data_IF_811902194993
#
_entry.id   IF_811902194993
#
_cell.length_a   1.000
_cell.length_b   1.000
_cell.length_c   1.000
_cell.angle_alpha   90.00
_cell.angle_beta   90.00
_cell.angle_gamma   90.00
#
_symmetry.space_group_name_H-M   'P 1'
#
loop_
_entity.id
_entity.type
_entity.pdbx_description
1 polymer ?
#
# COMPACT_ATOMS: atom_id res chain seq x y z
N UNK A 1 4.65 -11.53 -21.53
CA UNK A 1 4.60 -10.69 -20.33
C UNK A 1 3.08 -10.75 -20.44
N UNK A 2 2.55 -10.76 -18.93
CA UNK A 2 1.12 -10.80 -19.29
C UNK A 2 0.43 -9.54 -18.85
N UNK A 3 -0.69 -9.19 -19.62
CA UNK A 3 -1.54 -8.12 -19.34
C UNK A 3 -2.05 -7.46 -17.76
N UNK A 4 -1.49 -8.60 -16.93
CA UNK A 4 -1.66 -8.34 -15.91
C UNK A 4 -0.44 -7.25 -15.25
N UNK A 5 0.75 -7.82 -15.46
CA UNK A 5 2.40 -6.83 -15.19
C UNK A 5 2.07 -5.92 -15.35
N UNK A 6 1.59 -5.30 -16.69
CA UNK A 6 1.71 -3.79 -17.86
C UNK A 6 0.93 -3.28 -16.25
N UNK A 7 -0.16 -3.67 -16.02
CA UNK A 7 -1.23 -2.55 -15.18
C UNK A 7 -0.81 -2.35 -13.64
N UNK A 8 -0.05 -3.14 -12.65
CA UNK A 8 0.78 -3.00 -11.81
C UNK A 8 1.79 -2.19 -11.93
N UNK A 9 2.92 -2.20 -13.07
CA UNK A 9 3.60 -1.26 -13.56
C UNK A 9 3.44 0.19 -13.42
N UNK A 10 2.08 0.27 -14.17
CA UNK A 10 1.90 1.55 -14.31
C UNK A 10 1.16 1.90 -13.18
N UNK A 11 0.61 1.79 -12.14
CA UNK A 11 0.18 1.64 -10.74
C UNK A 11 1.55 2.40 -10.17
N UNK A 12 2.33 1.68 -10.13
CA UNK A 12 3.30 2.26 -9.35
C UNK A 12 4.55 3.40 -9.99
N UNK A 13 4.20 3.50 -11.43
CA UNK A 13 4.58 4.21 -12.11
C UNK A 13 4.23 5.72 -11.92
N UNK A 14 2.81 6.08 -11.73
CA UNK A 14 1.95 7.08 -11.20
C UNK A 14 1.98 6.88 -9.75
N UNK A 15 2.84 6.38 -8.64
CA UNK A 15 3.22 6.52 -7.48
C UNK A 15 4.52 7.04 -7.59
N UNK A 16 5.31 7.16 -8.68
CA UNK A 16 6.59 7.85 -8.85
C UNK A 16 7.55 6.77 -8.97
N UNK A 17 7.75 5.25 -8.80
CA UNK A 17 8.63 4.28 -9.79
C UNK A 17 8.87 4.84 -10.96
N UNK A 18 10.36 4.88 -11.55
CA UNK A 18 10.58 5.45 -12.97
C UNK A 18 10.17 3.70 -13.43
N UNK A 19 9.34 3.93 -14.16
CA UNK A 19 8.99 2.66 -15.73
C UNK A 19 9.14 3.95 -17.14
N UNK A 20 9.20 3.39 -17.77
CA UNK A 20 9.11 3.33 -19.23
C UNK A 20 7.29 3.72 -19.49
N UNK A 21 6.46 4.09 -18.62
CA UNK A 21 5.03 3.99 -18.95
C UNK A 21 4.41 5.04 -18.79
N UNK A 22 3.21 5.63 -19.01
CA UNK A 22 2.28 6.84 -19.42
C UNK A 22 2.33 7.01 -17.88
N UNK A 23 2.31 8.24 -17.38
CA UNK A 23 2.30 9.05 -16.22
C UNK A 23 0.71 9.15 -15.92
N UNK A 24 -0.28 8.90 -16.62
CA UNK A 24 -1.79 9.52 -16.15
C UNK A 24 -2.50 8.86 -15.28
N UNK A 25 -1.76 7.63 -15.14
CA UNK A 25 -3.01 7.07 -13.80
C UNK A 25 -2.72 8.15 -12.03
N UNK A 26 -3.74 7.82 -11.68
CA UNK A 26 -4.07 8.19 -10.15
C UNK A 26 -4.20 7.17 -9.28
N UNK A 27 -3.25 6.26 -8.82
CA UNK A 27 -3.05 5.21 -8.47
C UNK A 27 -3.26 5.35 -7.24
N UNK A 28 -4.22 4.48 -6.09
CA UNK A 28 -4.39 4.58 -4.77
C UNK A 28 -3.20 3.58 -4.18
N UNK A 29 -2.24 4.43 -3.34
CA UNK A 29 -1.46 3.74 -2.23
C UNK A 29 -2.00 2.17 -1.44
N UNK A 30 -2.82 2.28 -1.53
CA UNK A 30 -2.78 0.86 -0.26
C UNK A 30 -3.28 -0.26 -1.33
N UNK A 31 -4.19 0.08 -2.04
CA UNK A 31 -4.63 -1.38 -3.09
C UNK A 31 -3.75 -1.14 -4.06
N UNK A 32 -2.38 -0.41 -4.10
CA UNK A 32 -1.18 -0.70 -5.03
C UNK A 32 -0.19 -1.45 -4.54
N UNK A 33 -0.10 -1.72 -2.90
CA UNK A 33 0.71 -2.16 -2.06
C UNK A 33 -0.33 -3.65 -1.82
N UNK A 34 -1.53 -3.44 -1.81
CA UNK A 34 -2.35 -5.34 -1.83
C UNK A 34 -1.88 -5.61 -3.57
N UNK A 35 -2.59 -4.67 -4.75
CA UNK A 35 -2.25 -5.74 -5.63
C UNK A 35 -0.70 -6.49 -5.53
N UNK A 36 0.04 -5.93 -5.31
CA UNK A 36 1.56 -6.08 -5.20
C UNK A 36 1.80 -7.48 -4.04
N UNK A 37 1.44 -7.02 -3.17
CA UNK A 37 1.33 -8.46 -2.48
C UNK A 37 0.35 -9.75 -3.41
N UNK A 38 -0.58 -9.32 -3.68
CA UNK A 38 -1.72 -10.46 -4.59
C UNK A 38 -0.96 -11.07 -6.00
N UNK A 39 0.03 -10.30 -6.57
CA UNK A 39 0.47 -10.86 -8.06
C UNK A 39 0.92 -11.72 -7.99
N UNK A 40 1.28 -12.89 -6.95
CA UNK A 40 1.76 -14.11 -6.53
C UNK A 40 3.35 -14.36 -7.09
N UNK A 41 4.01 -12.95 -7.65
CA UNK A 41 5.28 -13.30 -7.94
C UNK A 41 6.55 -13.61 -6.82
N UNK A 42 6.03 -13.05 -5.60
CA UNK A 42 6.84 -13.08 -4.53
C UNK A 42 6.89 -15.07 -3.61
N UNK A 43 8.27 -15.01 -3.66
CA UNK A 43 9.77 -14.77 -3.67
C UNK A 43 10.41 -14.92 -4.87
N UNK A 44 9.76 -15.49 -6.13
CA UNK A 44 10.28 -15.96 -7.31
C UNK A 44 11.22 -14.78 -7.70
N UNK A 45 10.08 -13.56 -8.20
CA UNK A 45 10.27 -12.41 -8.70
C UNK A 45 10.04 -11.45 -7.79
N UNK A 46 11.00 -10.19 -6.76
CA UNK A 46 11.26 -9.75 -5.71
C UNK A 46 11.33 -8.21 -6.21
N UNK A 47 11.54 -7.98 -7.60
CA UNK A 47 11.48 -6.79 -8.02
C UNK A 47 10.30 -6.03 -7.84
N UNK A 48 9.88 -5.86 -7.90
CA UNK A 48 8.18 -5.52 -7.66
C UNK A 48 8.03 -4.97 -5.70
N UNK A 49 8.49 -5.85 -5.50
CA UNK A 49 8.57 -6.04 -4.17
C UNK A 49 9.37 -5.00 -3.53
N UNK A 50 10.66 -4.75 -3.69
CA UNK A 50 12.02 -4.16 -3.83
C UNK A 50 11.56 -2.95 -4.26
N UNK A 51 11.12 -2.71 -5.18
CA UNK A 51 10.16 -1.49 -5.38
C UNK A 51 9.33 -0.68 -4.51
N UNK A 52 8.50 -1.48 -4.26
CA UNK A 52 7.42 -1.36 -3.23
C UNK A 52 8.27 -0.90 -2.07
N UNK A 53 8.80 -1.49 -1.74
CA UNK A 53 9.98 -1.65 0.01
C UNK A 53 10.55 0.02 -0.07
N UNK A 54 11.37 -0.03 -1.44
CA UNK A 54 11.70 1.68 -2.22
C UNK A 54 10.83 2.84 -1.78
N UNK A 55 9.43 2.23 -2.14
CA UNK A 55 8.42 3.35 -2.64
C UNK A 55 8.22 4.08 -1.01
N UNK A 56 7.59 2.69 -0.27
CA UNK A 56 7.15 2.78 1.15
C UNK A 56 8.51 3.70 2.10
N UNK A 57 9.87 3.32 1.77
CA UNK A 57 10.40 4.47 2.41
C UNK A 57 10.47 5.71 2.82
N UNK A 58 10.27 6.17 1.38
CA UNK A 58 9.65 7.48 0.54
C UNK A 58 8.56 8.31 1.60
N UNK A 59 7.48 7.30 0.75
CA UNK A 59 5.96 7.87 0.83
C UNK A 59 5.65 7.19 2.86
N UNK A 60 6.01 6.49 3.53
CA UNK A 60 5.62 5.82 4.31
C UNK A 60 4.12 7.01 5.17
N UNK A 61 4.55 7.76 5.29
CA UNK A 61 4.07 8.96 6.26
C UNK A 61 2.50 9.30 5.39
N UNK A 62 2.60 8.84 3.99
CA UNK A 62 1.06 9.05 3.42
C UNK A 62 0.26 8.08 2.89
N UNK A 63 0.82 6.91 3.90
CA UNK A 63 -0.14 5.72 3.35
C UNK A 63 -1.05 5.99 4.80
N UNK A 64 -2.25 5.77 4.20
CA UNK A 64 -3.26 5.56 5.39
C UNK A 64 -3.66 4.20 6.10
N UNK A 65 -3.27 3.95 6.83
CA UNK A 65 -2.54 2.42 7.69
C UNK A 65 -3.96 2.05 7.90
N UNK A 66 -4.94 2.88 8.25
CA UNK A 66 -6.36 2.64 8.77
C UNK A 66 -7.46 1.75 7.38
N UNK A 67 -7.05 2.53 6.09
CA UNK A 67 -7.81 1.72 5.38
C UNK A 67 -7.08 0.44 4.70
N UNK A 68 -5.94 0.61 4.91
CA UNK A 68 -4.80 -0.87 4.89
C UNK A 68 -5.59 -1.90 5.82
N UNK A 69 -6.08 -1.66 6.73
CA UNK A 69 -6.42 -2.48 7.73
C UNK A 69 -8.41 -3.28 7.38
N UNK A 70 -8.87 -2.34 6.26
CA UNK A 70 -9.70 -3.11 5.70
C UNK A 70 -9.87 -3.55 4.73
N UNK A 71 -8.43 -3.47 4.19
CA UNK A 71 -7.80 -4.17 2.82
C UNK A 71 -7.61 -5.72 3.21
N UNK A 72 -6.70 -5.95 4.50
CA UNK A 72 -6.24 -7.37 5.15
C UNK A 72 -7.20 -8.26 4.98
N UNK A 73 -9.04 -8.27 4.88
CA UNK A 73 -9.97 -9.30 4.71
C UNK A 73 -9.77 -10.32 3.32
N UNK A 74 -9.36 -9.77 2.71
CA UNK A 74 -9.07 -9.99 1.44
C UNK A 74 -8.05 -10.73 1.16
N UNK A 75 -6.64 -10.82 1.97
CA UNK A 75 -5.25 -11.65 1.54
C UNK A 75 -5.96 -12.74 2.28
N UNK A 76 -4.94 -13.85 1.53
CA UNK A 76 -4.91 -15.43 1.98
C UNK A 76 -3.73 -15.59 2.90
N UNK A 77 -3.80 -16.18 3.91
CA UNK A 77 -3.03 -16.92 4.73
C UNK A 77 -1.29 -16.19 4.62
N UNK A 78 -0.81 -16.88 3.49
CA UNK A 78 0.27 -16.28 2.97
C UNK A 78 0.70 -15.07 2.52
N UNK A 79 -0.65 -14.25 1.98
CA UNK A 79 -0.40 -12.73 1.72
C UNK A 79 0.01 -11.94 3.02
N UNK A 80 -1.21 -12.49 4.15
CA UNK A 80 -1.40 -11.79 5.41
C UNK A 80 0.24 -11.86 6.30
N UNK A 81 0.59 -12.99 6.23
CA UNK A 81 2.24 -13.33 6.50
C UNK A 81 3.18 -12.18 6.09
N UNK A 82 3.01 -12.06 4.50
CA UNK A 82 3.99 -11.05 4.08
C UNK A 82 3.87 -9.91 4.19
N UNK A 83 2.15 -9.21 4.44
CA UNK A 83 1.90 -8.38 4.83
C UNK A 83 2.36 -7.95 6.38
N UNK A 84 2.65 -8.81 7.28
CA UNK A 84 2.60 -8.88 8.43
C UNK A 84 4.59 -8.27 8.25
N UNK A 85 5.49 -8.81 7.28
CA UNK A 85 6.62 -8.80 7.22
C UNK A 85 7.09 -7.27 6.91
N UNK A 86 6.33 -6.95 5.94
CA UNK A 86 6.28 -5.52 5.18
C UNK A 86 5.86 -4.88 6.73
N UNK A 87 4.87 -4.58 7.42
CA UNK A 87 4.62 -3.76 8.56
C UNK A 87 5.94 -3.95 9.09
N UNK A 88 6.10 -5.08 10.09
CA UNK A 88 7.32 -5.29 10.44
C UNK A 88 8.54 -3.78 10.11
N UNK A 89 8.98 -4.01 9.00
CA UNK A 89 9.98 -3.19 8.22
C UNK A 89 9.63 -1.95 8.41
N UNK A 90 8.22 -1.38 8.29
CA UNK A 90 7.77 0.17 8.39
C UNK A 90 7.71 0.33 9.97
N UNK A 91 7.85 -0.35 10.48
CA UNK A 91 7.87 -0.13 11.85
C UNK A 91 9.35 0.16 12.42
N UNK A 92 10.11 -0.73 11.71
CA UNK A 92 11.70 -0.12 12.14
C UNK A 92 12.24 0.79 10.79
N UNK A 93 11.56 1.04 10.48
CA UNK A 93 11.94 2.79 9.17
C UNK A 93 10.97 3.93 9.86
N UNK A 94 10.46 3.79 11.43
CA UNK A 94 10.09 4.84 12.51
C UNK A 94 8.52 4.89 12.19
N UNK A 95 7.86 4.43 11.43
CA UNK A 95 6.51 4.83 11.44
C UNK A 95 5.97 3.53 12.39
N UNK A 96 5.41 3.82 13.97
CA UNK A 96 4.68 3.02 15.00
C UNK A 96 3.58 3.24 14.32
N UNK A 97 2.70 3.51 13.04
CA UNK A 97 1.36 2.98 12.94
C UNK A 97 1.07 1.58 12.45
N UNK A 98 1.96 1.36 11.99
CA UNK A 98 2.17 -0.10 11.21
C UNK A 98 1.66 -0.94 12.10
N UNK A 99 2.10 -0.82 13.87
CA UNK A 99 1.64 -2.04 14.72
C UNK A 99 0.51 -2.57 14.65
N UNK A 100 -0.30 -1.49 14.39
CA UNK A 100 -1.54 -2.03 13.93
C UNK A 100 -1.80 -2.80 13.19
N UNK A 101 -1.07 -2.59 11.82
CA UNK A 101 -1.16 -4.08 11.32
C UNK A 101 -0.84 -5.22 11.35
N UNK A 102 0.50 -5.06 12.19
CA UNK A 102 0.98 -6.03 12.68
C UNK A 102 0.36 -7.22 13.61
N UNK A 103 -0.68 -6.08 14.57
CA UNK A 103 -1.56 -6.96 15.42
C UNK A 103 -2.63 -7.48 14.74
N UNK A 104 -3.42 -6.75 13.89
CA UNK A 104 -4.23 -7.33 13.15
C UNK A 104 -3.90 -8.70 12.61
N UNK A 105 -2.91 -8.75 11.94
CA UNK A 105 -2.13 -9.76 11.07
C UNK A 105 -2.19 -11.42 11.80
N UNK A 106 -1.55 -10.42 13.44
CA UNK A 106 -1.34 -11.61 14.31
C UNK A 106 -2.81 -12.09 14.82
N UNK A 107 -4.02 -11.50 14.97
CA UNK A 107 -5.12 -11.78 15.61
C UNK A 107 -5.42 -12.75 14.29
N UNK A 108 -5.40 -12.72 13.35
CA UNK A 108 -5.93 -13.45 11.97
C UNK A 108 -5.26 -14.92 11.68
N UNK A 109 -3.76 -14.99 12.23
CA UNK A 109 -2.69 -16.18 11.86
C UNK A 109 -2.46 -16.79 12.73
N UNK A 110 -2.98 -16.33 14.44
CA UNK A 110 -2.33 -16.69 15.53
C UNK A 110 -1.20 -16.40 15.94
N UNK A 111 -0.87 -16.46 17.41
CA UNK A 111 0.63 -16.00 17.53
C UNK A 111 1.52 -17.59 17.38
N UNK A 112 1.62 -18.26 16.39
CA UNK A 112 2.32 -19.08 15.68
C UNK A 112 1.87 -19.26 14.66
N UNK A 113 2.46 -18.08 13.55
CA UNK A 113 1.81 -18.40 12.23
C UNK A 113 2.02 -19.59 11.69
N UNK A 114 1.66 -20.08 10.55
CA UNK A 114 1.85 -21.50 10.01
C UNK A 114 3.06 -21.21 9.50
N UNK A 115 4.02 -22.14 9.11
CA UNK A 115 5.29 -22.08 8.27
C UNK A 115 4.86 -21.95 7.04
N UNK A 116 5.68 -21.02 5.63
CA UNK A 116 5.20 -20.81 4.59
C UNK A 116 6.37 -21.58 4.07
N UNK A 117 6.26 -22.12 2.83
CA UNK A 117 7.35 -22.43 1.76
C UNK A 117 7.31 -21.01 0.70
N UNK A 118 8.41 -20.40 0.86
CA UNK A 118 8.22 -19.55 -0.16
C UNK A 118 8.75 -19.98 -1.00
N UNK A 119 10.16 -20.84 -1.37
CA UNK A 119 10.40 -21.30 -2.47
C UNK A 119 11.95 -21.17 -3.02
N UNK A 120 12.49 -20.45 -2.10
CA UNK A 120 14.37 -20.20 -1.87
C UNK A 120 14.66 -21.52 -1.53
N UNK A 121 16.04 -21.82 -2.44
CA UNK A 121 16.47 -22.60 -1.67
C UNK A 121 17.24 -22.82 -0.52
N UNK A 122 17.42 -23.51 0.20
CA UNK A 122 18.38 -23.52 1.28
C UNK A 122 19.83 -23.21 0.96
N UNK A 123 20.31 -23.64 0.19
CA UNK A 123 21.79 -23.26 -0.53
C UNK A 123 21.69 -21.32 0.13
N UNK A 124 20.59 -21.01 -1.03
CA UNK A 124 21.03 -19.40 -1.29
C UNK A 124 20.35 -18.92 -0.07
N UNK A 125 19.66 -19.20 1.14
CA UNK A 125 19.53 -19.30 2.58
C UNK A 125 20.37 -18.76 3.34
N UNK A 126 21.49 -20.45 3.63
CA UNK A 126 22.38 -20.25 4.14
C UNK A 126 23.69 -19.15 3.59
N UNK A 127 23.35 -18.70 2.10
CA UNK A 127 24.51 -17.73 1.70
C UNK A 127 24.18 -16.37 2.15
N UNK A 128 22.73 -16.66 2.18
CA UNK A 128 22.56 -14.79 2.02
C UNK A 128 21.67 -14.35 3.56
N UNK A 129 21.65 -15.56 4.38
CA UNK A 129 20.80 -15.18 5.41
C UNK A 129 19.42 -15.42 5.58
N UNK A 130 18.74 -15.74 6.53
CA UNK A 130 17.28 -15.32 6.42
C UNK A 130 16.36 -13.88 6.85
N UNK A 131 15.57 -13.24 6.10
CA UNK A 131 14.69 -11.99 6.67
C UNK A 131 14.18 -12.35 8.08
N UNK A 132 14.15 -11.84 9.17
CA UNK A 132 14.05 -11.95 10.01
C UNK A 132 12.74 -11.31 10.15
N UNK A 133 12.38 -10.44 9.66
CA UNK A 133 11.34 -9.59 9.51
C UNK A 133 9.68 -10.56 8.92
N UNK A 134 10.17 -11.27 8.10
CA UNK A 134 9.28 -12.13 7.18
C UNK A 134 8.99 -13.84 7.82
N UNK A 135 10.60 -14.00 8.34
CA UNK A 135 10.48 -15.20 9.51
C UNK A 135 9.64 -14.87 10.68
N UNK A 136 9.42 -13.61 11.32
CA UNK A 136 8.48 -13.80 12.55
C UNK A 136 6.93 -14.10 12.06
N UNK A 137 6.74 -13.82 10.87
CA UNK A 137 5.38 -14.44 10.31
C UNK A 137 5.30 -15.83 9.61
N UNK A 138 6.12 -16.63 9.74
CA UNK A 138 6.30 -18.18 8.84
C UNK A 138 7.24 -18.26 7.70
N UNK A 139 7.36 -16.83 7.15
CA UNK A 139 7.56 -17.03 5.60
C UNK A 139 9.37 -17.03 5.54
N UNK A 140 10.13 -18.38 5.37
CA UNK A 140 11.47 -18.11 5.13
C UNK A 140 12.07 -17.99 4.00
N UNK A 141 12.72 -17.03 4.01
CA UNK A 141 12.77 -15.95 2.54
C UNK A 141 14.57 -15.21 2.96
N UNK A 142 15.54 -15.28 1.86
CA UNK A 142 16.72 -14.52 1.99
C UNK A 142 15.80 -12.89 2.19
N UNK A 143 17.37 -12.02 2.71
CA UNK A 143 16.61 -10.23 2.20
C UNK A 143 16.52 -10.05 1.46
N UNK A 144 14.82 -9.38 2.00
CA UNK A 144 14.46 -8.14 0.90
C UNK A 144 14.75 -7.07 1.72
N UNK A 145 15.38 -6.68 0.19
CA UNK A 145 15.71 -4.73 0.81
C UNK A 145 15.32 -3.55 -0.35
N UNK A 146 14.98 -2.48 0.15
CA UNK A 146 14.59 -1.61 -0.75
C UNK A 146 15.57 -1.40 -1.92
N UNK A 147 14.96 -1.08 -3.04
CA UNK A 147 16.03 -1.35 -4.29
C UNK A 147 16.62 0.11 -4.41
N UNK A 148 17.32 0.79 -5.66
CA UNK A 148 18.34 1.64 -5.61
C UNK A 148 17.22 3.01 -5.60
N UNK A 149 17.38 3.86 -5.17
CA UNK A 149 16.35 5.66 -4.76
C UNK A 149 16.78 6.36 -6.23
N UNK A 150 17.55 5.48 -7.35
CA UNK A 150 17.58 6.60 -8.31
C UNK A 150 16.11 5.51 -9.42
N UNK A 151 15.82 4.86 -8.77
CA UNK A 151 14.43 4.58 -9.57
C UNK A 151 13.10 5.07 -8.75
N UNK A 152 13.15 6.26 -7.92
CA UNK A 152 11.98 7.00 -7.71
C UNK A 152 12.46 8.69 -8.67
N UNK A 153 11.44 9.09 -8.64
CA UNK A 153 11.11 10.29 -9.47
C UNK A 153 11.19 11.37 -8.44
N UNK A 154 11.17 12.56 -9.30
CA UNK A 154 11.39 13.37 -7.72
C UNK A 154 9.90 13.72 -6.99
N UNK A 155 10.34 13.79 -5.68
CA UNK A 155 8.48 13.57 -4.67
C UNK A 155 8.27 14.93 -4.94
N UNK A 156 8.27 15.40 -5.34
CA UNK A 156 7.71 16.85 -5.66
C UNK A 156 6.40 16.87 -7.09
N UNK A 157 7.18 16.14 -7.59
CA UNK A 157 6.56 15.59 -8.93
C UNK A 157 5.60 14.47 -9.13
N UNK A 158 6.35 13.82 -8.12
CA UNK A 158 5.10 12.75 -8.18
C UNK A 158 4.14 12.67 -7.19
N UNK A 159 4.07 13.80 -6.19
CA UNK A 159 2.96 14.23 -5.39
C UNK A 159 1.98 15.27 -5.72
N UNK A 160 2.41 16.29 -7.08
CA UNK A 160 1.75 16.90 -7.82
C UNK A 160 0.94 16.24 -8.68
N UNK A 161 1.44 15.07 -9.51
CA UNK A 161 0.92 14.24 -10.26
C UNK A 161 -0.54 13.33 -9.36
N UNK A 162 -0.24 12.79 -8.29
CA UNK A 162 -0.89 11.61 -8.08
C UNK A 162 -1.80 12.69 -6.60
N UNK A 163 -3.16 12.73 -7.26
CA UNK A 163 -4.34 13.31 -5.91
C UNK A 163 -4.25 12.86 -4.52
N UNK A 164 -4.20 11.16 -4.24
CA UNK A 164 -3.94 10.51 -3.59
C UNK A 164 -2.82 11.44 -2.42
N UNK A 165 -1.97 11.57 -3.14
CA UNK A 165 -0.68 11.98 -2.69
C UNK A 165 -0.96 13.74 -2.12
N UNK A 166 -0.95 14.04 -3.18
CA UNK A 166 -1.17 15.42 -2.85
C UNK A 166 -2.45 15.90 -1.73
N UNK A 167 -3.59 15.06 -2.08
CA UNK A 167 -4.75 15.50 -0.80
C UNK A 167 -4.29 14.77 0.46
N UNK A 168 -3.69 14.40 0.88
CA UNK A 168 -2.92 13.41 2.18
C UNK A 168 -1.77 14.19 2.33
N UNK A 169 -0.77 14.50 1.66
CA UNK A 169 0.11 16.04 2.19
C UNK A 169 -0.36 16.72 3.08
N UNK A 170 -1.42 17.37 2.68
CA UNK A 170 -2.13 18.71 3.07
C UNK A 170 -3.16 18.28 4.40
N UNK A 171 -4.11 17.19 4.11
CA UNK A 171 -5.02 16.94 4.89
C UNK A 171 -4.39 15.78 6.06
N UNK A 172 -3.51 15.09 6.06
CA UNK A 172 -3.19 14.00 6.72
C UNK A 172 -3.60 12.65 5.86
N UNK A 173 -2.99 11.54 6.00
CA UNK A 173 -3.44 10.29 5.57
C UNK A 173 -4.67 9.64 6.15
N UNK A 174 -5.89 9.95 5.78
CA UNK A 174 -7.08 9.85 6.54
C UNK A 174 -8.03 10.05 5.87
N UNK A 175 -9.43 9.76 6.14
CA UNK A 175 -10.73 9.33 5.53
C UNK A 175 -11.07 10.58 4.79
N UNK A 176 -10.89 11.70 5.63
CA UNK A 176 -11.47 12.81 4.76
C UNK A 176 -10.61 13.14 3.63
N UNK A 177 -9.15 13.20 3.07
CA UNK A 177 -8.54 13.30 2.47
C UNK A 177 -9.02 12.55 1.15
N UNK A 178 -8.95 10.99 1.34
CA UNK A 178 -9.17 10.17 1.04
C UNK A 178 -10.73 10.31 0.05
N UNK A 179 -11.49 10.79 0.95
CA UNK A 179 -13.09 11.35 0.54
C UNK A 179 -12.97 12.80 -0.49
N UNK A 180 -11.91 13.64 -0.72
CA UNK A 180 -11.71 15.03 -1.57
C UNK A 180 -11.34 14.00 -2.47
N UNK A 181 -10.51 13.23 -2.98
CA UNK A 181 -9.72 12.36 -3.67
C UNK A 181 -10.83 11.76 -4.94
N UNK A 182 -11.55 11.08 -3.68
CA UNK A 182 -12.52 10.13 -5.09
C UNK A 182 -13.08 10.80 -5.75
N UNK A 183 -14.35 12.16 -4.90
CA UNK A 183 -14.79 13.07 -5.80
C UNK A 183 -13.83 14.09 -6.59
N UNK A 184 -12.42 14.64 -6.42
CA UNK A 184 -11.94 15.51 -7.18
C UNK A 184 -11.30 14.52 -8.69
N UNK A 185 -11.30 13.44 -8.64
CA UNK A 185 -10.97 12.66 -9.86
C UNK A 185 -12.87 11.66 -10.08
N UNK A 186 -13.81 12.16 -9.70
CA UNK A 186 -14.61 12.13 -10.48
C UNK A 186 -15.26 10.37 -9.91
N UNK A 187 -14.65 9.68 -9.40
CA UNK A 187 -14.09 8.22 -9.05
C UNK A 187 -15.97 8.20 -8.76
N UNK A 188 -16.36 8.74 -7.21
CA UNK A 188 -17.51 8.92 -6.50
C UNK A 188 -18.26 9.61 -7.35
N UNK A 189 -19.60 9.70 -7.17
CA UNK A 189 -20.78 10.83 -7.84
C UNK A 189 -21.80 11.00 -6.37
N UNK A 190 -21.32 10.43 -5.65
CA UNK A 190 -22.76 10.44 -4.39
C UNK A 190 -21.74 9.55 -2.86
N UNK A 191 -21.96 9.92 -1.49
CA UNK A 191 -21.96 9.51 -0.41
C UNK A 191 -21.98 7.65 -0.63
N UNK A 192 -23.18 7.17 -1.19
CA UNK A 192 -22.77 6.13 -1.09
C UNK A 192 -21.74 4.72 -1.99
N UNK A 193 -21.62 5.82 -3.27
CA UNK A 193 -20.82 5.18 -3.76
C UNK A 193 -19.09 5.45 -3.47
N UNK A 194 -18.84 6.52 -2.81
CA UNK A 194 -17.36 7.10 -2.06
C UNK A 194 -17.13 5.97 -1.31
N UNK A 195 -18.48 5.46 0.15
CA UNK A 195 -18.21 4.31 0.71
C UNK A 195 -18.03 3.03 0.18
N UNK A 196 -18.67 2.60 -0.31
CA UNK A 196 -17.97 1.60 -1.30
C UNK A 196 -16.41 1.41 -1.43
N UNK A 197 -16.56 2.21 -2.76
CA UNK A 197 -14.60 2.92 -3.26
C UNK A 197 -14.08 2.88 -1.86
N UNK A 198 -13.95 3.39 -0.88
CA UNK A 198 -13.52 3.84 0.58
C UNK A 198 -13.12 2.20 1.45
N UNK A 199 -14.51 1.81 1.25
CA UNK A 199 -14.25 0.08 2.49
C UNK A 199 -14.92 1.25 3.60
N UNK A 200 -15.65 2.21 3.86
CA UNK A 200 -15.75 3.36 5.42
C UNK A 200 -17.60 2.68 5.30
N UNK A 201 -18.42 2.88 6.04
CA UNK A 201 -18.89 2.73 7.27
C UNK A 201 -19.91 4.12 6.25
N UNK A 202 -21.26 3.70 5.97
CA UNK A 202 -22.15 4.70 5.33
C UNK A 202 -22.39 6.04 5.79
N UNK A 203 -22.71 5.78 7.09
CA UNK A 203 -22.43 7.41 7.84
C UNK A 203 -20.94 7.87 8.22
N UNK A 204 -20.22 7.38 8.26
CA UNK A 204 -18.77 8.18 8.57
C UNK A 204 -18.43 8.43 6.83
N UNK A 205 -19.18 7.76 5.66
CA UNK A 205 -19.36 8.68 4.03
C UNK A 205 -20.17 10.00 4.21
N UNK A 206 -21.41 9.38 4.87
CA UNK A 206 -22.65 10.46 4.92
C UNK A 206 -21.89 11.90 5.56
N UNK A 207 -21.34 11.61 6.57
CA UNK A 207 -20.90 13.52 6.91
C UNK A 207 -19.67 13.99 6.41
N UNK A 208 -19.09 12.84 5.63
CA UNK A 208 -17.28 13.68 5.16
C UNK A 208 -18.13 14.48 3.60
N UNK A 209 -19.32 13.87 3.36
CA UNK A 209 -20.01 13.86 2.09
C UNK A 209 -20.49 15.56 2.15
N UNK A 210 -21.66 15.25 3.56
CA UNK A 210 -22.24 16.86 4.30
C UNK A 210 -21.32 17.82 3.87
N UNK A 211 -19.63 17.64 4.86
CA UNK A 211 -18.82 18.65 5.01
C UNK A 211 -18.40 18.84 3.57
N UNK A 212 -18.13 18.04 2.77
CA UNK A 212 -17.77 18.57 1.00
C UNK A 212 -18.45 19.75 0.53
N UNK A 213 -20.05 19.14 0.52
CA UNK A 213 -20.89 19.95 0.02
C UNK A 213 -21.19 20.96 0.52
N UNK A 214 -20.93 21.11 1.83
CA UNK A 214 -21.24 22.69 2.78
C UNK A 214 -19.89 23.80 2.13
N UNK A 215 -18.60 22.86 2.61
CA UNK A 215 -17.53 23.84 1.82
C UNK A 215 -17.78 24.64 0.65
N UNK A 216 -18.31 23.22 -0.30
CA UNK A 216 -18.77 23.81 -2.05
C UNK A 216 -18.91 25.36 -1.86
N UNK A 217 -20.83 24.87 -0.84
CA UNK A 217 -21.93 25.90 -0.84
C UNK A 217 -20.98 27.49 -0.56
N UNK A 218 -19.35 27.40 0.52
CA UNK A 218 -18.67 28.61 0.67
C UNK A 218 -17.36 29.50 0.01
N UNK A 219 -17.48 28.30 -1.26
CA UNK A 219 -16.53 28.43 -2.31
C UNK A 219 -15.20 27.76 -1.85
N UNK A 220 -14.97 27.17 -0.99
CA UNK A 220 -13.80 26.81 -0.68
C UNK A 220 -12.88 25.71 -1.61
N UNK A 221 -13.95 25.35 -2.51
CA UNK A 221 -13.53 23.63 -3.50
C UNK A 221 -14.31 24.38 -4.40
#
# INVERSE_FOLDING_TARGET
>A
MSKTDDSLRDKWASLGIAFNAPDEANANPEQTIIDTIKSGEFPSDRKMFELMLLWMSEYLQLIHVERLKYLLPSLTPFELALMGGIATKCVKNGDFRWRAIIREVQKKLGKNPPRFDAGDDELYLKLKGTDQDFLAFGIKVAPVKPDDHKKLMKRDHTIKKNAWLTNRLFLGPNLRADFITVFTLGIAKNAYQAAKILNCSPNASYRNWHDLEEAKGLGIF
#
